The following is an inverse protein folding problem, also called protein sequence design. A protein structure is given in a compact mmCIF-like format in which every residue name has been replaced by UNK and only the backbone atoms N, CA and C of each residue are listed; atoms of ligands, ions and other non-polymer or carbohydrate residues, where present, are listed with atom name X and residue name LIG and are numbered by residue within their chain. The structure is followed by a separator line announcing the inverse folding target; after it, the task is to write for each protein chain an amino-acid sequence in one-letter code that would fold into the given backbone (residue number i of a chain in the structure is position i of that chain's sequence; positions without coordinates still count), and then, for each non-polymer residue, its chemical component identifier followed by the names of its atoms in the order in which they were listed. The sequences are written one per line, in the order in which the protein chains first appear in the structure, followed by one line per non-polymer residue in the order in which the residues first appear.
data_IF_719284045762
#
_entry.id   IF_719284045762
#
_cell.length_a   1.000
_cell.length_b   1.000
_cell.length_c   1.000
_cell.angle_alpha   90.00
_cell.angle_beta   90.00
_cell.angle_gamma   90.00
#
_symmetry.space_group_name_H-M   'P 1'
#
loop_
_entity.id
_entity.type
_entity.pdbx_description
1 polymer ?
#
# COMPACT_ATOMS: atom_id res chain seq x y z
N UNK A 1 40.23 28.75 -7.03
CA UNK A 1 39.52 28.74 -7.99
C UNK A 1 38.27 27.40 -6.83
N UNK A 2 37.00 28.22 -6.58
CA UNK A 2 36.69 27.49 -5.25
C UNK A 2 35.19 26.86 -6.46
N UNK A 3 35.06 25.24 -6.29
CA UNK A 3 34.03 24.51 -6.51
C UNK A 3 34.35 22.78 -5.18
N UNK A 4 34.26 23.35 -4.51
CA UNK A 4 34.11 22.27 -3.09
C UNK A 4 32.49 21.66 -3.62
N UNK A 5 32.63 20.31 -3.60
CA UNK A 5 31.80 19.23 -3.28
C UNK A 5 30.22 19.35 -3.43
N UNK A 6 29.47 18.40 -4.20
CA UNK A 6 28.45 17.12 -3.46
C UNK A 6 27.88 16.36 -4.13
N UNK A 7 28.59 15.23 -4.17
CA UNK A 7 27.84 14.54 -4.30
C UNK A 7 26.38 13.79 -2.94
N UNK A 8 25.60 14.55 -3.47
CA UNK A 8 24.21 14.13 -2.05
C UNK A 8 23.91 12.62 -2.48
N UNK A 9 24.14 11.90 -2.34
CA UNK A 9 23.34 10.81 -2.05
C UNK A 9 22.54 10.66 -1.70
N UNK A 10 21.07 11.11 -1.80
CA UNK A 10 19.50 11.30 -1.53
C UNK A 10 19.52 9.18 -0.99
N UNK A 11 20.14 8.85 -0.35
CA UNK A 11 19.52 8.02 0.61
C UNK A 11 18.30 7.98 1.22
N UNK A 12 17.27 7.12 0.43
CA UNK A 12 15.94 7.48 0.79
C UNK A 12 15.94 6.55 1.85
N UNK A 13 16.18 6.72 2.99
CA UNK A 13 15.91 5.73 4.24
C UNK A 13 14.75 5.60 4.50
N UNK A 14 13.87 4.03 3.82
CA UNK A 14 12.42 3.83 4.63
C UNK A 14 13.04 3.82 6.02
N UNK A 15 12.20 4.64 6.46
CA UNK A 15 12.04 4.34 8.48
C UNK A 15 10.95 3.06 8.51
N UNK A 16 12.04 1.97 8.52
CA UNK A 16 11.25 0.84 9.17
C UNK A 16 11.57 0.79 10.64
N UNK A 17 11.48 1.81 11.36
CA UNK A 17 10.18 2.03 12.51
C UNK A 17 9.55 1.67 12.66
N UNK A 18 8.64 0.91 13.87
CA UNK A 18 6.99 1.22 13.42
C UNK A 18 6.00 2.39 13.20
N UNK A 19 5.66 2.43 11.98
CA UNK A 19 5.12 3.31 11.45
C UNK A 19 3.72 2.82 11.83
N UNK A 20 2.86 3.49 12.65
CA UNK A 20 1.52 3.33 11.96
C UNK A 20 1.23 4.32 11.18
N UNK A 21 1.63 3.45 9.87
CA UNK A 21 1.36 3.99 8.48
C UNK A 21 -0.40 4.73 8.92
N UNK A 22 -0.42 5.65 8.31
CA UNK A 22 -1.90 6.33 8.58
C UNK A 22 -2.73 5.27 7.54
N UNK A 23 -3.92 4.55 8.05
CA UNK A 23 -4.50 3.94 7.43
C UNK A 23 -5.27 4.93 6.12
N UNK A 24 -4.51 3.67 4.65
CA UNK A 24 -4.92 4.25 3.56
C UNK A 24 -6.76 3.98 3.16
N UNK A 25 -7.67 4.66 2.89
CA UNK A 25 -8.96 5.17 2.49
C UNK A 25 -9.09 3.62 1.48
N UNK A 26 -10.74 3.16 1.14
CA UNK A 26 -11.14 2.33 0.49
C UNK A 26 -10.80 2.83 -1.13
N UNK A 27 -10.85 4.08 -1.57
CA UNK A 27 -10.85 5.03 -2.79
C UNK A 27 -9.39 4.76 -3.29
N UNK A 28 -8.14 4.60 -2.68
CA UNK A 28 -6.93 4.96 -2.65
C UNK A 28 -7.05 3.26 -2.95
N UNK A 29 -7.24 2.52 -2.14
CA UNK A 29 -7.13 0.90 -2.63
C UNK A 29 -7.77 0.71 -3.72
N UNK A 30 -8.82 1.32 -4.22
CA UNK A 30 -9.59 0.74 -5.24
C UNK A 30 -9.02 1.53 -6.80
N UNK A 31 -8.10 2.42 -6.62
CA UNK A 31 -7.26 3.20 -7.90
C UNK A 31 -5.83 2.79 -7.70
N UNK A 32 -5.36 2.08 -6.82
CA UNK A 32 -3.80 1.37 -6.72
C UNK A 32 -4.28 0.44 -6.42
N UNK A 33 -4.22 -0.96 -7.33
CA UNK A 33 -3.66 -2.08 -7.20
C UNK A 33 -3.01 -2.98 -6.83
N UNK A 34 -1.73 -2.39 -7.29
CA UNK A 34 -0.35 -2.94 -6.30
C UNK A 34 -0.49 -2.61 -5.25
N UNK A 35 -0.56 -2.08 -4.53
CA UNK A 35 -0.83 -1.23 -3.32
C UNK A 35 -1.60 -2.23 -2.52
N UNK A 36 -2.47 -2.17 -2.98
CA UNK A 36 -3.70 -2.87 -2.04
C UNK A 36 -3.14 -4.30 -1.99
N UNK A 37 -3.02 -5.31 -3.21
CA UNK A 37 -1.98 -6.71 -3.07
C UNK A 37 -1.13 -6.54 -2.54
N UNK A 38 -0.34 -5.74 -2.60
CA UNK A 38 1.27 -5.70 -1.31
C UNK A 38 0.36 -5.37 0.29
N UNK A 39 -0.52 -5.23 0.72
CA UNK A 39 -1.07 -4.65 1.87
C UNK A 39 -1.80 -5.68 2.07
N UNK A 40 -2.69 -6.25 1.51
CA UNK A 40 -3.30 -7.91 1.84
C UNK A 40 -2.38 -9.31 2.27
N UNK A 41 -1.36 -9.39 1.41
CA UNK A 41 -0.17 -10.11 1.74
C UNK A 41 0.53 -10.07 3.03
N UNK A 42 0.59 -8.43 3.31
CA UNK A 42 1.25 -8.12 4.98
C UNK A 42 0.08 -8.85 6.06
N UNK A 43 -1.49 -8.12 5.58
CA UNK A 43 -2.27 -8.27 6.49
C UNK A 43 -2.24 -10.20 6.47
N UNK A 44 -2.56 -11.10 6.02
CA UNK A 44 -2.49 -12.49 5.55
C UNK A 44 -0.93 -12.54 6.63
N UNK A 45 0.03 -12.18 6.91
CA UNK A 45 1.37 -12.61 7.40
C UNK A 45 1.04 -12.34 8.61
N UNK A 46 0.56 -10.82 9.14
CA UNK A 46 0.42 -10.60 10.41
C UNK A 46 -0.11 -11.19 11.25
N UNK A 47 -1.52 -11.18 10.84
CA UNK A 47 -2.92 -11.83 11.34
C UNK A 47 -3.36 -10.56 11.65
N UNK A 48 -3.35 -9.00 11.18
CA UNK A 48 -3.95 -8.67 11.90
C UNK A 48 -4.52 -7.58 11.59
N UNK A 49 -5.66 -7.45 12.65
CA UNK A 49 -7.50 -6.89 11.88
C UNK A 49 -6.99 -4.74 12.13
N UNK A 50 -6.40 -4.40 11.35
CA UNK A 50 -5.73 -2.74 11.47
C UNK A 50 -6.91 -2.60 10.30
N UNK A 51 -7.27 -0.96 10.67
CA UNK A 51 -8.39 -0.26 9.77
C UNK A 51 -7.80 0.22 8.20
N UNK A 52 -6.06 -0.77 8.12
CA UNK A 52 -5.87 -0.16 6.70
C UNK A 52 -6.04 -1.47 5.57
N UNK A 53 -5.90 -2.85 6.79
CA UNK A 53 -6.42 -4.15 6.28
C UNK A 53 -7.71 -4.08 6.03
N UNK A 54 -8.80 -3.74 6.45
CA UNK A 54 -9.90 -3.51 6.39
C UNK A 54 -10.31 -2.85 5.02
N UNK A 55 -9.26 -1.72 5.29
CA UNK A 55 -9.96 -0.72 4.15
C UNK A 55 -9.59 -1.95 2.43
N UNK A 56 -8.07 -2.50 2.48
CA UNK A 56 -7.68 -2.68 1.46
C UNK A 56 -8.75 -4.06 1.32
N UNK A 57 -9.36 -5.17 1.93
CA UNK A 57 -10.38 -5.85 1.72
C UNK A 57 -11.35 -5.18 1.31
N UNK A 58 -12.06 -3.92 1.87
CA UNK A 58 -13.25 -3.41 0.97
C UNK A 58 -13.05 -3.21 -0.47
N UNK A 59 -12.07 -2.72 -0.79
CA UNK A 59 -11.39 -2.62 -2.30
C UNK A 59 -11.53 -3.54 -2.66
N UNK A 60 -11.05 -4.21 -2.09
CA UNK A 60 -11.05 -6.28 -3.34
C UNK A 60 -12.40 -6.34 -3.59
N UNK A 61 -13.40 -5.91 -2.51
CA UNK A 61 -14.58 -6.80 -2.47
C UNK A 61 -15.50 -5.68 -3.63
N UNK A 62 -15.16 -4.62 -3.64
CA UNK A 62 -15.96 -3.39 -4.37
C UNK A 62 -15.72 -3.14 -6.22
N UNK A 63 -14.29 -3.75 -5.78
CA UNK A 63 -13.75 -4.16 -7.13
C UNK A 63 -13.63 -5.47 -7.97
N UNK A 64 -14.46 -6.56 -7.15
CA UNK A 64 -15.17 -7.63 -7.77
C UNK A 64 -16.80 -8.01 -7.56
N UNK A 65 -17.11 -6.40 -6.98
CA UNK A 65 -18.17 -6.40 -7.74
C UNK A 65 -18.53 -5.76 -9.08
N UNK A 66 -17.54 -5.33 -9.06
CA UNK A 66 -17.23 -4.50 -10.82
C UNK A 66 -16.79 -5.70 -11.55
N UNK A 67 -16.38 -6.90 -11.12
CA UNK A 67 -16.28 -7.89 -12.43
C UNK A 67 -17.52 -8.14 -13.36
N UNK A 68 -17.58 -8.25 -14.57
CA UNK A 68 -18.88 -8.28 -15.65
C UNK A 68 -18.57 -9.83 -15.03
N UNK A 69 -19.70 -10.56 -14.68
CA UNK A 69 -19.79 -11.54 -14.78
C UNK A 69 -19.47 -12.09 -16.20
N UNK A 70 -18.31 -13.09 -16.02
CA UNK A 70 -18.36 -13.97 -17.46
C UNK A 70 -18.20 -15.51 -16.40
N UNK A 71 -19.74 -16.04 -16.97
CA UNK A 71 -19.65 -17.50 -17.27
C UNK A 71 -18.86 -18.10 -18.34
N UNK A 72 -18.13 -18.87 -17.70
CA UNK A 72 -17.27 -20.02 -18.67
C UNK A 72 -16.33 -21.06 -18.14
#
# INVERSE_FOLDING_TARGET
MKTLALTLMLFATTLAGCSEEKAKSVDWYETHSKERIAKLNECAQKGTISQDCKNAQLATHNNSAETPVTDW
#
